data_IF_889311568592
#
_entry.id   IF_889311568592
#
_cell.length_a   1.000
_cell.length_b   1.000
_cell.length_c   1.000
_cell.angle_alpha   90.00
_cell.angle_beta   90.00
_cell.angle_gamma   90.00
#
_symmetry.space_group_name_H-M   'P 1'
#
loop_
_entity.id
_entity.type
_entity.pdbx_description
1 polymer ?
#
# COMPACT_ATOMS: atom_id res chain seq x y z
N UNK A 1 -49.00 98.76 53.61
CA UNK A 1 -48.38 98.49 54.50
C UNK A 1 -48.73 96.82 53.74
N UNK A 2 -47.84 95.98 54.09
CA UNK A 2 -47.01 95.49 53.21
C UNK A 2 -47.43 93.78 53.04
N UNK A 3 -47.36 93.49 51.38
CA UNK A 3 -47.64 91.96 51.12
C UNK A 3 -46.57 90.83 51.46
N UNK A 4 -47.19 90.15 52.07
CA UNK A 4 -46.47 89.02 51.95
C UNK A 4 -45.53 88.58 50.66
N UNK A 5 -44.26 88.16 50.58
CA UNK A 5 -43.36 87.50 49.16
C UNK A 5 -43.98 85.89 49.72
N UNK A 6 -43.59 85.59 48.11
CA UNK A 6 -44.51 84.08 48.24
C UNK A 6 -43.13 83.30 48.04
N UNK A 7 -44.17 81.80 48.45
CA UNK A 7 -43.32 80.10 48.16
C UNK A 7 -42.42 80.41 47.50
N UNK A 8 -41.23 79.48 47.57
CA UNK A 8 -40.02 79.34 46.45
C UNK A 8 -40.38 77.94 46.12
N UNK A 9 -40.20 77.43 44.87
CA UNK A 9 -40.47 76.24 44.51
C UNK A 9 -39.27 75.34 44.45
N UNK A 10 -39.61 73.76 44.63
CA UNK A 10 -38.98 73.11 44.98
C UNK A 10 -37.64 73.03 43.49
N UNK A 11 -36.01 72.66 43.81
CA UNK A 11 -35.61 72.13 42.59
C UNK A 11 -35.36 70.63 42.36
N UNK A 12 -35.32 70.76 41.06
CA UNK A 12 -35.16 69.11 40.56
C UNK A 12 -33.59 68.58 40.55
N UNK A 13 -34.02 67.10 41.15
CA UNK A 13 -32.52 66.17 41.53
C UNK A 13 -31.74 66.36 40.35
N UNK A 14 -30.20 66.32 40.48
CA UNK A 14 -29.58 65.96 39.49
C UNK A 14 -29.82 65.08 38.47
N UNK A 15 -29.02 64.93 37.43
CA UNK A 15 -29.05 63.71 36.23
C UNK A 15 -28.08 62.72 36.74
N UNK A 16 -29.15 61.15 37.03
CA UNK A 16 -28.32 60.18 37.52
C UNK A 16 -27.88 59.03 36.16
N UNK A 17 -27.95 60.61 35.08
CA UNK A 17 -26.43 59.66 34.15
C UNK A 17 -25.16 59.42 33.83
N UNK A 18 -24.44 60.52 34.73
CA UNK A 18 -23.00 60.42 35.22
C UNK A 18 -22.34 59.29 35.78
N UNK A 19 -23.34 58.45 36.40
CA UNK A 19 -22.70 57.30 36.99
C UNK A 19 -22.64 55.72 36.71
N UNK A 20 -23.54 55.90 35.44
CA UNK A 20 -23.89 54.78 34.53
C UNK A 20 -22.71 54.77 33.54
N UNK A 21 -21.98 55.87 33.60
CA UNK A 21 -20.74 55.99 32.21
C UNK A 21 -19.74 55.77 33.03
N UNK A 22 -19.24 55.63 34.16
CA UNK A 22 -17.63 55.30 34.57
C UNK A 22 -18.03 53.68 35.16
N UNK A 23 -19.28 53.34 35.02
CA UNK A 23 -19.05 51.72 35.38
C UNK A 23 -19.02 50.93 34.12
N UNK A 24 -19.13 51.30 32.86
CA UNK A 24 -18.80 50.70 31.71
C UNK A 24 -17.21 50.81 31.24
N UNK A 25 -16.12 51.34 31.70
CA UNK A 25 -14.79 51.34 32.04
C UNK A 25 -14.11 50.51 32.85
N UNK A 26 -14.27 49.38 33.60
CA UNK A 26 -14.01 48.53 34.48
C UNK A 26 -14.75 47.04 33.86
N UNK A 27 -14.87 46.72 32.40
CA UNK A 27 -15.27 45.80 31.64
C UNK A 27 -13.57 45.52 31.40
N UNK A 28 -13.56 44.36 31.79
CA UNK A 28 -11.81 43.59 31.95
C UNK A 28 -11.96 43.80 30.22
N UNK A 29 -10.94 43.90 29.11
CA UNK A 29 -10.66 43.61 27.89
C UNK A 29 -10.82 42.43 27.49
N UNK A 30 -11.52 41.45 27.03
CA UNK A 30 -11.87 40.77 26.62
C UNK A 30 -10.12 39.76 26.14
N UNK A 31 -9.70 39.06 27.27
CA UNK A 31 -9.26 37.66 27.24
C UNK A 31 -8.70 37.82 25.75
N UNK A 32 -8.01 37.40 25.15
CA UNK A 32 -7.25 36.66 23.69
C UNK A 32 -7.89 35.41 23.93
N UNK A 33 -8.99 35.82 23.16
CA UNK A 33 -9.74 34.20 22.70
C UNK A 33 -9.06 32.85 23.10
N UNK A 34 -9.10 32.45 23.99
CA UNK A 34 -8.77 30.89 23.79
C UNK A 34 -8.77 30.13 23.03
N UNK A 35 -8.46 30.06 21.37
CA UNK A 35 -8.94 29.27 20.53
C UNK A 35 -7.98 28.61 20.01
N UNK A 36 -8.63 27.50 20.05
CA UNK A 36 -7.90 25.92 19.69
C UNK A 36 -6.74 26.15 17.76
N UNK A 37 -6.24 25.00 17.73
CA UNK A 37 -5.85 25.01 16.25
C UNK A 37 -7.19 25.11 14.99
N UNK A 38 -8.43 24.52 15.47
CA UNK A 38 -8.85 24.53 14.51
C UNK A 38 -9.69 26.42 14.07
N UNK A 39 -10.04 26.71 15.18
CA UNK A 39 -10.40 28.25 15.71
C UNK A 39 -9.62 29.03 15.02
N UNK A 40 -8.20 28.85 14.93
CA UNK A 40 -7.03 29.96 14.39
C UNK A 40 -6.77 29.24 13.44
N UNK A 41 -7.06 28.35 12.48
CA UNK A 41 -6.35 27.96 11.36
C UNK A 41 -5.24 27.35 11.21
N UNK A 42 -4.73 26.49 12.44
CA UNK A 42 -3.25 25.99 12.63
C UNK A 42 -2.92 25.22 12.41
N UNK A 43 -2.93 24.33 11.13
CA UNK A 43 -1.73 23.78 11.02
C UNK A 43 -0.41 23.45 10.34
N UNK A 44 0.35 22.91 11.09
CA UNK A 44 1.93 22.99 11.01
C UNK A 44 2.43 21.80 10.55
N UNK A 45 3.24 21.68 9.23
CA UNK A 45 3.57 20.58 8.82
C UNK A 45 4.82 20.11 9.87
N UNK A 46 5.60 18.85 10.32
CA UNK A 46 6.32 18.31 10.87
C UNK A 46 6.44 18.87 12.56
N UNK A 47 7.87 19.33 12.86
CA UNK A 47 8.15 19.81 14.22
C UNK A 47 8.05 21.48 14.24
N UNK A 48 7.08 22.24 14.60
CA UNK A 48 7.23 23.63 14.41
C UNK A 48 7.02 23.90 15.85
N UNK A 49 7.77 24.70 16.92
CA UNK A 49 7.63 24.81 18.22
C UNK A 49 6.76 26.43 17.95
N UNK A 50 6.94 27.19 17.01
CA UNK A 50 6.27 28.36 16.95
C UNK A 50 4.32 28.27 16.87
N UNK A 51 4.32 27.18 16.25
CA UNK A 51 2.95 26.93 16.05
C UNK A 51 2.26 26.42 17.07
N UNK A 52 1.77 26.90 17.74
CA UNK A 52 1.21 26.52 19.12
C UNK A 52 -0.10 27.59 19.52
N UNK A 53 -1.30 27.13 20.07
CA UNK A 53 -2.02 28.34 20.80
C UNK A 53 -1.65 27.98 22.41
N UNK A 54 -3.09 28.47 23.15
CA UNK A 54 -3.52 28.48 24.76
C UNK A 54 -4.77 27.60 24.65
N UNK A 55 -5.28 25.88 25.01
CA UNK A 55 -6.81 25.37 24.81
C UNK A 55 -6.19 24.58 25.59
N UNK A 56 -7.34 23.74 25.48
CA UNK A 56 -7.55 22.76 26.17
C UNK A 56 -6.71 21.21 25.53
N UNK A 57 -5.78 20.33 26.44
CA UNK A 57 -5.63 19.06 25.69
C UNK A 57 -6.28 17.79 26.01
N UNK A 58 -6.17 16.63 25.25
CA UNK A 58 -6.91 15.96 25.51
C UNK A 58 -7.21 15.08 26.27
N UNK A 59 -5.92 15.69 27.20
CA UNK A 59 -6.15 14.93 28.58
C UNK A 59 -6.75 15.21 29.67
N UNK A 60 -7.71 16.26 29.10
CA UNK A 60 -8.37 17.40 29.97
C UNK A 60 -7.89 18.87 30.43
N UNK A 61 -6.10 18.79 30.72
CA UNK A 61 -5.83 20.18 31.26
C UNK A 61 -5.75 21.23 30.09
N UNK A 62 -5.91 22.17 30.71
CA UNK A 62 -5.95 23.34 29.97
C UNK A 62 -4.55 24.73 30.26
N UNK A 63 -3.94 24.52 28.50
CA UNK A 63 -2.75 25.24 28.97
C UNK A 63 -2.10 25.56 27.46
N UNK A 64 -0.69 25.98 27.25
CA UNK A 64 -0.18 26.32 25.80
C UNK A 64 -0.64 25.07 25.00
N UNK A 65 -0.43 24.63 23.86
CA UNK A 65 -0.36 23.64 22.99
C UNK A 65 -0.25 23.57 21.56
N UNK A 66 0.26 22.59 21.06
CA UNK A 66 0.76 22.75 19.46
C UNK A 66 -0.19 22.19 18.57
N UNK A 67 0.03 22.84 17.57
CA UNK A 67 -0.94 22.79 15.88
C UNK A 67 -0.17 22.30 15.21
N UNK A 68 0.86 21.42 15.31
CA UNK A 68 1.93 21.10 14.35
C UNK A 68 1.70 19.46 14.35
N UNK A 69 2.67 18.50 13.35
CA UNK A 69 2.51 17.17 13.23
C UNK A 69 3.03 16.35 14.56
N UNK A 70 4.37 17.00 14.90
CA UNK A 70 5.00 16.32 16.11
C UNK A 70 4.18 16.13 17.21
N UNK A 71 2.86 17.36 17.75
CA UNK A 71 2.74 16.70 18.68
C UNK A 71 1.78 15.33 19.09
N UNK A 72 1.80 15.30 18.08
CA UNK A 72 0.94 13.70 18.34
C UNK A 72 1.64 12.30 18.89
N UNK A 73 3.07 12.46 18.93
CA UNK A 73 3.87 12.16 19.21
C UNK A 73 4.50 12.65 20.47
N UNK A 74 4.46 13.70 20.79
CA UNK A 74 5.17 14.63 22.14
C UNK A 74 3.84 14.30 23.27
N UNK A 75 2.47 14.39 22.77
CA UNK A 75 1.49 14.41 23.71
C UNK A 75 0.94 15.91 23.92
N UNK A 76 0.88 16.85 23.77
CA UNK A 76 0.99 17.75 24.03
C UNK A 76 0.37 18.72 22.58
N UNK A 77 -0.61 18.10 21.69
CA UNK A 77 -1.36 18.44 20.74
C UNK A 77 -2.90 19.10 21.93
N UNK A 78 -3.31 20.66 20.83
CA UNK A 78 -4.81 20.80 21.02
C UNK A 78 -5.81 19.92 21.03
N UNK A 79 -6.53 19.95 21.82
CA UNK A 79 -8.11 19.05 21.58
C UNK A 79 -8.85 19.19 20.33
N UNK A 80 -8.41 20.42 19.48
CA UNK A 80 -9.09 20.29 18.30
C UNK A 80 -7.79 20.47 16.78
N UNK A 81 -6.95 19.92 17.56
CA UNK A 81 -5.82 19.56 16.42
C UNK A 81 -5.84 19.00 15.17
N UNK A 82 -6.80 17.70 15.45
CA UNK A 82 -7.90 16.45 14.21
C UNK A 82 -8.99 17.09 13.38
N UNK A 83 -9.30 18.18 13.95
CA UNK A 83 -10.52 19.27 12.91
C UNK A 83 -9.56 20.23 12.02
N UNK A 84 -8.69 20.84 13.09
CA UNK A 84 -8.05 21.62 11.87
C UNK A 84 -6.26 21.07 11.03
N UNK A 85 -6.08 19.92 10.97
CA UNK A 85 -5.19 18.95 10.63
C UNK A 85 -5.97 17.48 10.14
N UNK A 86 -7.01 17.80 9.22
CA UNK A 86 -7.53 16.34 9.08
C UNK A 86 -6.31 14.84 8.35
N UNK A 87 -6.62 14.22 9.01
CA UNK A 87 -5.72 12.72 8.82
C UNK A 87 -5.72 12.80 7.35
N UNK A 88 -4.37 12.75 6.38
CA UNK A 88 -4.51 12.43 5.23
C UNK A 88 -3.52 11.18 4.84
N UNK A 89 -4.14 10.07 4.63
CA UNK A 89 -3.36 8.94 3.86
C UNK A 89 -2.55 8.83 2.57
N UNK A 90 -1.71 7.98 2.31
CA UNK A 90 -1.29 8.14 1.31
C UNK A 90 -2.09 7.85 -0.27
N UNK A 91 -2.07 8.34 -1.23
CA UNK A 91 -2.25 8.05 -2.06
C UNK A 91 -1.76 7.42 -3.62
N UNK A 92 -1.45 6.71 -3.89
CA UNK A 92 -0.83 6.12 -5.14
C UNK A 92 -1.24 5.78 -6.91
N UNK A 93 -0.47 5.49 -7.40
CA UNK A 93 -1.08 6.01 -8.91
C UNK A 93 -0.86 4.04 -9.10
N UNK A 94 -2.07 4.18 -10.20
CA UNK A 94 -1.99 2.44 -10.59
C UNK A 94 -0.46 2.06 -11.16
N UNK A 95 -0.33 0.82 -11.05
CA UNK A 95 1.12 0.47 -11.49
C UNK A 95 1.18 0.67 -13.09
N UNK A 96 2.26 0.79 -13.67
CA UNK A 96 2.96 1.42 -14.69
C UNK A 96 2.92 -0.49 -15.47
N UNK A 97 3.12 -0.86 -16.30
CA UNK A 97 3.11 -2.52 -17.26
C UNK A 97 4.75 -2.51 -16.85
N UNK A 98 4.90 -3.61 -16.47
CA UNK A 98 6.27 -4.44 -16.42
C UNK A 98 7.28 -3.99 -17.65
N UNK A 99 8.19 -4.24 -16.70
CA UNK A 99 9.39 -4.02 -17.60
C UNK A 99 9.70 -5.50 -18.78
N UNK A 100 10.74 -5.12 -19.79
CA UNK A 100 11.06 -6.30 -20.27
C UNK A 100 11.82 -7.57 -19.20
N UNK A 101 12.24 -8.45 -19.42
CA UNK A 101 13.41 -9.19 -18.26
C UNK A 101 14.44 -8.36 -18.63
N UNK A 102 15.15 -8.22 -17.51
CA UNK A 102 16.91 -7.73 -17.12
C UNK A 102 17.71 -8.23 -18.58
N UNK A 103 17.67 -9.65 -18.75
CA UNK A 103 18.57 -10.30 -19.43
C UNK A 103 17.89 -10.98 -20.70
N UNK A 104 17.96 -11.31 -21.65
CA UNK A 104 17.61 -12.50 -22.56
C UNK A 104 18.36 -13.73 -22.41
N UNK A 105 17.47 -14.97 -22.62
CA UNK A 105 18.15 -16.09 -22.38
C UNK A 105 18.54 -16.94 -20.69
N UNK A 106 18.01 -15.90 -19.68
CA UNK A 106 18.35 -16.34 -18.43
C UNK A 106 16.98 -16.08 -17.61
N UNK A 107 17.30 -16.81 -16.48
CA UNK A 107 16.54 -17.12 -15.53
C UNK A 107 16.60 -15.30 -14.96
N UNK A 108 15.58 -14.23 -14.92
CA UNK A 108 16.14 -13.03 -14.14
C UNK A 108 14.68 -12.51 -13.49
N UNK A 109 14.37 -11.28 -13.90
CA UNK A 109 12.93 -10.67 -13.06
C UNK A 109 13.14 -9.45 -14.18
N UNK A 110 11.98 -8.81 -13.73
CA UNK A 110 11.47 -7.63 -14.40
C UNK A 110 10.39 -6.88 -13.46
N UNK A 111 10.30 -5.58 -13.57
CA UNK A 111 9.75 -4.41 -12.90
C UNK A 111 8.76 -3.70 -13.10
N UNK A 112 8.00 -3.13 -12.15
CA UNK A 112 6.93 -2.59 -12.32
C UNK A 112 6.79 -1.43 -11.55
N UNK A 113 6.48 -0.32 -11.75
CA UNK A 113 6.51 1.10 -11.08
C UNK A 113 5.20 1.25 -10.58
N UNK A 114 4.68 2.34 -9.50
CA UNK A 114 3.88 3.65 -9.12
C UNK A 114 4.52 4.68 -8.61
N UNK A 115 3.86 5.95 -8.84
CA UNK A 115 4.16 6.86 -8.07
C UNK A 115 3.44 7.62 -6.77
N UNK A 116 3.92 8.10 -5.92
CA UNK A 116 3.10 8.48 -4.64
C UNK A 116 2.05 9.91 -5.84
N UNK A 117 0.85 9.74 -5.88
CA UNK A 117 -0.10 10.91 -6.42
C UNK A 117 -0.19 12.02 -4.91
N UNK A 118 -0.58 11.51 -3.66
CA UNK A 118 -0.86 12.35 -2.27
C UNK A 118 -0.24 11.70 -1.13
N UNK A 119 1.23 12.26 -0.67
CA UNK A 119 1.91 12.31 0.83
C UNK A 119 0.80 12.10 1.63
N UNK A 120 1.43 11.53 2.94
CA UNK A 120 1.13 11.59 4.16
C UNK A 120 0.39 12.31 4.68
N UNK A 121 -0.07 13.04 5.73
CA UNK A 121 0.17 13.89 6.28
C UNK A 121 -0.78 13.52 7.47
N UNK A 122 -0.73 14.33 8.90
CA UNK A 122 -1.23 14.42 10.04
C UNK A 122 -1.29 12.37 10.86
N UNK A 123 -0.42 12.19 10.76
CA UNK A 123 -0.19 10.51 11.21
C UNK A 123 -0.95 9.71 10.10
N UNK A 124 -1.10 9.91 9.19
CA UNK A 124 -1.67 9.28 8.03
C UNK A 124 -0.72 7.52 7.22
N UNK A 125 -2.08 7.22 6.59
CA UNK A 125 -1.12 5.99 6.74
C UNK A 125 0.00 5.83 5.70
N UNK A 126 1.62 5.53 5.87
CA UNK A 126 2.44 5.39 5.14
C UNK A 126 2.09 4.78 3.62
N UNK A 127 3.24 5.81 2.48
CA UNK A 127 2.82 4.74 1.25
C UNK A 127 3.14 3.56 1.15
N UNK A 128 2.43 2.80 0.31
CA UNK A 128 2.98 1.20 0.01
C UNK A 128 3.71 1.43 -0.82
N UNK A 129 4.37 0.41 -0.67
CA UNK A 129 5.73 0.14 -2.28
C UNK A 129 5.37 0.34 -3.39
N UNK A 130 6.49 1.15 -3.75
CA UNK A 130 6.59 2.09 -5.31
C UNK A 130 6.88 0.79 -6.41
N UNK A 131 7.68 -0.08 -6.16
CA UNK A 131 8.38 -0.75 -6.75
C UNK A 131 7.84 -2.50 -7.00
N UNK A 132 7.60 -3.15 -8.19
CA UNK A 132 7.04 -4.72 -7.58
C UNK A 132 8.28 -5.50 -9.02
N UNK A 133 8.68 -6.29 -8.25
CA UNK A 133 9.38 -7.32 -8.73
C UNK A 133 8.56 -8.66 -8.88
N UNK A 134 9.09 -9.34 -10.52
CA UNK A 134 8.45 -10.63 -10.71
C UNK A 134 9.61 -11.56 -11.69
N UNK A 135 9.54 -12.99 -10.71
CA UNK A 135 10.82 -13.44 -11.54
C UNK A 135 10.10 -13.60 -13.66
N UNK A 136 11.17 -13.48 -14.37
CA UNK A 136 10.50 -14.13 -15.62
C UNK A 136 11.85 -14.43 -16.35
N UNK A 137 11.52 -15.21 -17.80
CA UNK A 137 12.67 -15.94 -18.95
C UNK A 137 12.17 -14.71 -20.03
N UNK A 138 13.32 -14.43 -20.51
CA UNK A 138 12.80 -14.14 -21.75
C UNK A 138 13.50 -15.22 -22.78
N UNK A 139 12.52 -15.70 -24.02
CA UNK A 139 13.11 -17.00 -24.46
C UNK A 139 13.52 -16.59 -26.14
N UNK A 140 14.23 -15.67 -26.37
CA UNK A 140 14.25 -14.86 -27.42
C UNK A 140 15.59 -14.22 -27.24
N UNK A 141 16.66 -13.83 -28.07
CA UNK A 141 17.82 -13.01 -27.95
C UNK A 141 16.60 -11.74 -28.88
N UNK A 142 17.67 -10.39 -28.85
CA UNK A 142 17.03 -9.10 -29.39
C UNK A 142 17.48 -9.35 -30.70
N UNK A 143 18.33 -10.16 -31.50
CA UNK A 143 18.54 -11.18 -32.69
C UNK A 143 17.33 -11.78 -33.14
N UNK A 144 16.63 -12.06 -32.56
CA UNK A 144 15.37 -12.62 -33.14
C UNK A 144 15.85 -14.23 -32.57
N UNK A 145 16.74 -14.78 -32.38
CA UNK A 145 17.32 -16.59 -32.11
C UNK A 145 16.65 -17.00 -31.02
N UNK A 146 15.87 -18.08 -31.32
CA UNK A 146 15.51 -18.76 -30.22
C UNK A 146 16.82 -19.37 -29.19
N UNK A 147 16.45 -19.00 -27.97
CA UNK A 147 17.19 -19.78 -26.89
C UNK A 147 17.52 -21.28 -26.70
N UNK A 148 18.26 -22.09 -27.53
CA UNK A 148 18.49 -23.59 -27.54
C UNK A 148 18.46 -24.27 -25.97
N UNK A 149 17.15 -24.28 -26.16
CA UNK A 149 17.18 -24.58 -24.14
C UNK A 149 16.86 -26.10 -23.75
N UNK A 150 18.23 -26.82 -24.12
CA UNK A 150 18.26 -27.99 -23.39
C UNK A 150 18.52 -28.93 -22.23
N UNK A 151 18.54 -27.80 -21.37
CA UNK A 151 18.53 -28.62 -19.60
C UNK A 151 17.96 -27.28 -18.80
N UNK A 152 16.67 -27.10 -19.31
CA UNK A 152 16.17 -25.85 -18.73
C UNK A 152 14.84 -26.72 -17.55
N UNK A 153 14.97 -26.91 -16.16
CA UNK A 153 14.04 -27.58 -15.02
C UNK A 153 12.55 -26.55 -14.83
N UNK A 154 11.66 -27.19 -15.44
CA UNK A 154 10.75 -26.26 -15.06
C UNK A 154 10.85 -25.10 -14.33
N UNK A 155 10.03 -23.99 -14.90
CA UNK A 155 10.61 -22.73 -14.05
C UNK A 155 9.06 -22.37 -13.70
N UNK A 156 8.91 -21.99 -12.52
CA UNK A 156 7.54 -21.60 -11.73
C UNK A 156 7.57 -20.43 -11.10
N UNK A 157 6.68 -19.91 -11.23
CA UNK A 157 6.42 -18.84 -10.01
C UNK A 157 5.06 -18.83 -9.53
N UNK A 158 4.42 -17.93 -8.57
CA UNK A 158 3.20 -17.66 -7.87
C UNK A 158 2.39 -17.15 -8.94
N UNK A 159 1.00 -18.61 -7.97
CA UNK A 159 -0.56 -18.36 -8.85
C UNK A 159 -0.97 -17.11 -9.39
N UNK A 160 -0.28 -15.88 -8.37
CA UNK A 160 -0.80 -14.02 -8.11
C UNK A 160 -0.93 -13.72 -8.89
N UNK A 161 0.10 -14.15 -10.15
CA UNK A 161 0.64 -13.29 -11.30
C UNK A 161 -0.27 -13.71 -12.62
N UNK A 162 -1.17 -14.71 -12.70
CA UNK A 162 -2.21 -15.42 -13.42
C UNK A 162 -3.34 -14.45 -13.64
N UNK A 163 -3.78 -13.66 -12.78
CA UNK A 163 -4.76 -12.74 -12.43
C UNK A 163 -4.86 -11.93 -13.72
N UNK A 164 -3.21 -10.97 -13.54
CA UNK A 164 -2.95 -10.12 -14.49
C UNK A 164 -2.43 -10.24 -16.09
N UNK A 165 -3.15 -11.78 -16.43
CA UNK A 165 -1.93 -12.38 -17.37
C UNK A 165 -3.77 -12.56 -18.09
N UNK A 166 -4.79 -13.26 -17.51
CA UNK A 166 -6.29 -13.04 -17.90
C UNK A 166 -6.58 -11.82 -18.11
N UNK A 167 -6.46 -10.93 -17.30
CA UNK A 167 -6.64 -9.56 -17.90
C UNK A 167 -6.43 -8.79 -19.02
N UNK A 168 -5.16 -9.42 -19.30
CA UNK A 168 -4.55 -8.99 -20.30
C UNK A 168 -4.88 -10.09 -21.85
N UNK A 169 -5.16 -10.97 -21.74
CA UNK A 169 -5.69 -12.06 -23.00
C UNK A 169 -7.43 -12.17 -22.62
N UNK A 170 -7.94 -11.22 -21.92
CA UNK A 170 -9.07 -10.73 -22.22
C UNK A 170 -9.58 -9.19 -22.79
N UNK A 171 -8.32 -8.89 -23.40
CA UNK A 171 -8.28 -7.65 -23.90
C UNK A 171 -8.13 -7.79 -25.33
N UNK A 172 -7.26 -8.80 -25.54
CA UNK A 172 -7.07 -9.49 -26.99
C UNK A 172 -8.06 -10.27 -27.78
N UNK A 173 -8.96 -10.64 -27.32
CA UNK A 173 -10.10 -11.46 -27.66
C UNK A 173 -9.58 -13.16 -27.81
N UNK A 174 -8.03 -13.29 -27.52
CA UNK A 174 -7.78 -14.85 -27.76
C UNK A 174 -7.73 -15.37 -26.52
N UNK A 175 -9.08 -15.75 -26.36
CA UNK A 175 -8.85 -16.81 -25.06
C UNK A 175 -8.54 -17.92 -25.86
N UNK A 176 -7.26 -18.18 -25.79
CA UNK A 176 -6.62 -19.62 -26.04
C UNK A 176 -6.87 -19.98 -24.59
N UNK A 177 -7.26 -21.24 -24.04
CA UNK A 177 -7.65 -22.35 -22.89
C UNK A 177 -6.60 -22.89 -22.49
N UNK A 178 -5.59 -22.34 -21.30
CA UNK A 178 -4.91 -22.81 -21.20
C UNK A 178 -5.16 -24.04 -20.13
N UNK A 179 -3.79 -25.05 -19.70
CA UNK A 179 -4.07 -26.32 -18.94
C UNK A 179 -2.93 -25.97 -17.40
N UNK A 180 -3.78 -26.85 -16.78
CA UNK A 180 -2.79 -26.97 -15.36
C UNK A 180 -2.16 -28.63 -15.42
N UNK A 181 -1.54 -28.57 -14.58
CA UNK A 181 -0.45 -29.62 -14.06
C UNK A 181 -0.47 -29.90 -12.82
N UNK A 182 -0.66 -31.26 -11.80
CA UNK A 182 -0.20 -31.58 -11.11
C UNK A 182 0.56 -32.29 -10.18
N UNK A 183 1.69 -31.38 -9.73
CA UNK A 183 2.76 -31.97 -9.41
C UNK A 183 2.65 -32.56 -7.77
N UNK A 184 3.46 -33.39 -7.30
CA UNK A 184 3.93 -33.51 -6.22
C UNK A 184 5.46 -33.70 -5.57
N UNK A 185 5.43 -32.53 -4.86
CA UNK A 185 6.85 -32.26 -4.57
C UNK A 185 7.34 -33.61 -4.09
N UNK A 186 8.81 -33.55 -4.47
CA UNK A 186 9.60 -35.02 -3.70
C UNK A 186 10.52 -34.41 -2.64
N UNK A 187 11.77 -33.72 -3.77
CA UNK A 187 12.82 -32.93 -2.56
C UNK A 187 12.90 -31.27 -3.16
N UNK A 188 13.38 -30.16 -1.76
CA UNK A 188 13.18 -29.39 -2.47
C UNK A 188 14.63 -28.44 -1.74
N UNK A 189 15.16 -27.62 -2.10
CA UNK A 189 16.31 -26.64 -1.76
C UNK A 189 15.87 -26.04 -0.66
N UNK A 190 16.97 -25.81 0.42
CA UNK A 190 17.05 -25.21 1.43
C UNK A 190 17.24 -23.22 1.22
N UNK A 191 17.38 -23.30 -0.28
CA UNK A 191 17.07 -21.59 -0.51
C UNK A 191 15.86 -21.60 -0.94
N UNK A 192 14.78 -22.35 -0.63
CA UNK A 192 13.17 -22.33 -0.69
C UNK A 192 12.78 -21.85 0.69
N UNK A 193 13.34 -22.63 2.09
CA UNK A 193 13.56 -21.96 3.02
C UNK A 193 13.65 -20.45 3.46
N UNK A 194 14.73 -19.96 3.05
CA UNK A 194 15.70 -18.64 3.21
C UNK A 194 14.87 -17.60 2.34
N UNK A 195 13.55 -16.79 2.22
CA UNK A 195 12.75 -15.51 1.43
C UNK A 195 13.29 -14.71 2.14
N UNK A 196 14.22 -14.06 2.06
CA UNK A 196 14.04 -12.27 2.34
C UNK A 196 13.36 -11.26 1.66
N UNK A 197 12.71 -11.59 0.04
CA UNK A 197 12.53 -10.86 -0.85
C UNK A 197 10.89 -10.62 -0.67
N UNK A 198 10.18 -9.64 -0.68
CA UNK A 198 8.40 -10.21 -0.50
C UNK A 198 7.75 -10.41 -1.75
N UNK A 199 8.81 -10.23 -3.04
CA UNK A 199 8.69 -11.23 -4.36
C UNK A 199 8.75 -12.86 -4.33
N UNK A 200 9.51 -13.17 -3.41
CA UNK A 200 9.97 -14.79 -2.78
C UNK A 200 9.37 -15.50 -2.14
N UNK A 201 8.61 -14.27 -0.87
CA UNK A 201 8.07 -15.18 0.00
C UNK A 201 7.16 -16.38 -0.15
N UNK A 202 6.72 -16.09 -1.26
CA UNK A 202 5.85 -17.72 -1.97
C UNK A 202 6.29 -18.97 -1.54
N UNK A 203 7.66 -19.15 -1.46
CA UNK A 203 9.10 -20.20 -1.76
C UNK A 203 8.69 -20.91 -0.27
N UNK A 204 8.33 -20.28 0.65
CA UNK A 204 8.17 -20.33 1.98
C UNK A 204 7.18 -21.54 2.31
N UNK A 205 6.10 -21.48 1.47
CA UNK A 205 4.65 -22.72 1.63
C UNK A 205 5.64 -23.53 1.00
N UNK A 206 6.47 -23.83 0.38
CA UNK A 206 6.84 -25.43 -0.37
C UNK A 206 7.43 -26.28 0.50
N UNK A 207 6.48 -27.48 0.52
CA UNK A 207 7.11 -28.43 1.46
C UNK A 207 6.95 -30.26 0.81
N UNK A 208 7.82 -30.49 1.10
CA UNK A 208 7.88 -32.18 0.46
C UNK A 208 7.12 -33.09 0.60
N UNK A 209 6.15 -33.93 0.11
CA UNK A 209 5.13 -34.60 -0.02
C UNK A 209 3.96 -33.93 -0.44
N UNK A 210 3.54 -32.31 -0.72
CA UNK A 210 2.88 -31.60 -0.94
C UNK A 210 2.33 -31.72 -2.69
N UNK A 211 0.98 -31.76 -3.13
CA UNK A 211 0.83 -31.24 -4.00
C UNK A 211 0.55 -29.93 -4.21
N UNK A 212 1.20 -29.96 -5.74
CA UNK A 212 1.03 -28.39 -6.06
C UNK A 212 0.30 -28.53 -7.39
N UNK A 213 -0.31 -27.19 -7.95
CA UNK A 213 -0.91 -27.06 -8.86
C UNK A 213 -0.59 -26.01 -10.07
N UNK A 214 0.41 -26.67 -10.93
CA UNK A 214 0.79 -25.27 -12.03
C UNK A 214 0.31 -25.09 -12.98
N UNK A 215 -0.25 -24.05 -13.38
CA UNK A 215 -1.28 -23.55 -14.52
C UNK A 215 -0.12 -23.62 -15.72
N UNK A 216 -0.19 -23.84 -16.64
CA UNK A 216 0.07 -23.31 -18.67
C UNK A 216 -0.57 -22.48 -19.02
N UNK A 217 -0.50 -20.97 -19.02
CA UNK A 217 -1.13 -19.68 -19.55
C UNK A 217 0.15 -19.11 -20.43
N UNK A 218 -1.08 -18.56 -21.27
CA UNK A 218 -0.01 -17.66 -22.64
C UNK A 218 0.27 -16.59 -21.88
N UNK A 219 1.76 -15.71 -21.81
CA UNK A 219 2.91 -16.58 -23.23
C UNK A 219 3.50 -17.81 -22.83
N UNK A 220 3.43 -19.12 -21.53
CA UNK A 220 4.48 -19.49 -21.59
C UNK A 220 4.29 -20.60 -22.47
N UNK A 221 3.06 -21.08 -23.10
CA UNK A 221 2.62 -21.75 -24.20
C UNK A 221 3.91 -21.78 -25.01
N UNK A 222 4.93 -22.86 -25.52
CA UNK A 222 5.20 -23.57 -26.76
C UNK A 222 3.99 -23.16 -28.21
N UNK A 223 4.27 -22.37 -29.26
CA UNK A 223 3.73 -22.03 -30.04
C UNK A 223 2.68 -23.27 -30.67
N UNK A 224 4.34 -24.30 -31.18
CA UNK A 224 4.06 -25.31 -32.29
C UNK A 224 3.34 -26.61 -30.96
N UNK A 225 4.05 -26.99 -29.80
CA UNK A 225 3.21 -28.32 -29.37
C UNK A 225 2.25 -27.77 -28.57
N UNK A 226 1.85 -26.47 -27.88
CA UNK A 226 0.80 -26.49 -27.09
C UNK A 226 1.31 -26.41 -25.52
N UNK A 227 2.69 -27.04 -25.41
CA UNK A 227 2.76 -27.48 -24.14
C UNK A 227 3.68 -26.30 -23.64
N UNK A 228 3.65 -26.11 -21.91
CA UNK A 228 4.67 -25.38 -21.29
C UNK A 228 6.13 -26.67 -21.26
N UNK A 229 7.45 -25.67 -21.11
CA UNK A 229 8.59 -26.18 -21.04
C UNK A 229 8.52 -26.50 -19.95
N UNK A 230 9.25 -27.97 -19.33
CA UNK A 230 9.25 -28.91 -18.20
C UNK A 230 7.76 -29.02 -17.79
N UNK A 231 6.40 -29.05 -18.37
CA UNK A 231 5.60 -29.60 -17.72
C UNK A 231 5.14 -30.94 -17.25
N UNK A 232 6.34 -32.07 -18.61
CA UNK A 232 6.83 -33.28 -18.29
C UNK A 232 5.42 -33.71 -18.79
N UNK A 233 5.23 -33.29 -20.26
CA UNK A 233 4.73 -34.00 -20.86
C UNK A 233 5.76 -34.88 -21.62
N UNK A 234 4.95 -36.83 -22.15
CA UNK A 234 5.54 -37.77 -22.71
C UNK A 234 6.85 -38.12 -21.52
N UNK A 235 6.86 -37.74 -20.07
CA UNK A 235 7.35 -38.49 -18.99
C UNK A 235 6.72 -39.68 -18.61
N UNK A 236 7.64 -40.90 -18.18
CA UNK A 236 7.58 -41.85 -17.92
C UNK A 236 6.31 -41.80 -16.11
N UNK A 237 5.91 -42.39 -16.00
CA UNK A 237 5.03 -42.90 -14.47
C UNK A 237 6.34 -42.99 -13.90
N UNK A 238 5.95 -42.03 -12.33
CA UNK A 238 7.11 -41.72 -11.57
C UNK A 238 8.12 -40.69 -11.44
N UNK A 239 8.36 -40.63 -12.78
CA UNK A 239 9.63 -40.16 -13.51
C UNK A 239 9.90 -38.71 -12.40
N UNK A 240 11.24 -38.44 -11.95
CA UNK A 240 11.63 -37.56 -11.32
C UNK A 240 11.88 -36.13 -12.52
N UNK A 241 11.29 -35.21 -12.33
CA UNK A 241 11.54 -34.06 -13.30
C UNK A 241 12.32 -33.19 -12.40
N UNK A 242 13.06 -31.92 -12.86
CA UNK A 242 13.52 -30.67 -12.02
C UNK A 242 12.68 -29.58 -12.25
N UNK A 243 12.69 -28.89 -10.75
CA UNK A 243 12.34 -27.47 -11.16
C UNK A 243 12.89 -26.62 -10.42
N UNK A 244 12.48 -25.16 -11.06
CA UNK A 244 13.53 -23.93 -9.98
C UNK A 244 12.16 -22.55 -10.03
N UNK A 245 12.54 -22.32 -9.45
CA UNK A 245 11.94 -20.92 -8.39
C UNK A 245 12.50 -19.93 -9.22
N UNK A 246 11.57 -18.99 -10.38
CA UNK A 246 12.16 -17.86 -10.71
C UNK A 246 11.97 -16.47 -9.95
N UNK A 247 13.21 -16.13 -9.72
CA UNK A 247 13.43 -14.96 -8.87
C UNK A 247 14.65 -15.19 -7.44
N UNK A 248 14.71 -16.69 -7.56
CA UNK A 248 15.55 -17.17 -6.26
C UNK A 248 16.50 -18.40 -7.39
N UNK A 249 17.12 -18.73 -8.03
CA UNK A 249 17.90 -19.65 -8.02
C UNK A 249 18.55 -20.46 -7.41
N UNK A 250 18.34 -19.89 -5.84
CA UNK A 250 18.58 -21.35 -5.10
C UNK A 250 17.88 -22.26 -4.68
N UNK A 251 16.25 -21.64 -4.97
CA UNK A 251 14.83 -22.23 -4.57
C UNK A 251 15.15 -23.11 -5.75
N UNK A 252 14.78 -24.33 -5.59
CA UNK A 252 14.82 -25.49 -6.83
C UNK A 252 14.82 -27.04 -6.28
N UNK A 253 14.52 -28.01 -6.87
CA UNK A 253 13.77 -29.38 -6.41
C UNK A 253 13.34 -30.39 -7.46
N UNK A 254 13.03 -31.06 -6.61
CA UNK A 254 12.26 -32.09 -7.64
C UNK A 254 10.78 -32.80 -7.62
N UNK A 255 10.20 -33.18 -8.64
CA UNK A 255 8.65 -33.34 -8.07
C UNK A 255 8.27 -35.06 -9.08
N UNK A 256 7.00 -34.86 -9.25
CA UNK A 256 6.89 -36.32 -9.74
C UNK A 256 5.37 -35.89 -10.44
N UNK A 257 5.11 -36.06 -11.64
CA UNK A 257 3.87 -35.38 -12.79
C UNK A 257 2.55 -36.57 -12.19
N UNK A 258 1.45 -36.01 -11.73
CA UNK A 258 0.43 -36.46 -11.08
C UNK A 258 -0.56 -36.85 -12.26
N UNK A 259 -1.42 -35.59 -12.92
CA UNK A 259 -1.96 -35.61 -13.70
C UNK A 259 -2.01 -34.20 -14.75
N UNK A 260 -3.19 -34.03 -16.32
CA UNK A 260 -2.98 -32.83 -16.33
C UNK A 260 -4.42 -32.65 -16.31
N UNK A 261 -5.38 -31.29 -16.28
CA UNK A 261 -6.87 -31.13 -16.22
C UNK A 261 -6.09 -30.06 -17.02
N UNK A 262 -8.12 -30.25 -18.02
CA UNK A 262 -7.71 -28.96 -19.07
C UNK A 262 -8.62 -27.31 -18.47
N UNK A 263 -9.03 -27.74 -17.32
CA UNK A 263 -9.84 -26.84 -16.40
C UNK A 263 -9.27 -26.51 -14.97
N UNK A 264 -8.18 -25.48 -15.03
CA UNK A 264 -7.79 -25.11 -14.02
C UNK A 264 -8.39 -24.67 -12.24
N UNK A 265 -8.78 -25.91 -11.38
CA UNK A 265 -9.53 -25.34 -10.35
C UNK A 265 -8.07 -25.61 -9.03
N UNK A 266 -7.02 -24.44 -9.03
CA UNK A 266 -6.29 -24.45 -8.01
C UNK A 266 -6.27 -24.53 -6.75
N UNK A 267 -5.58 -24.74 -5.91
CA UNK A 267 -6.12 -24.13 -4.17
C UNK A 267 -4.84 -22.81 -4.11
N UNK A 268 -5.33 -21.61 -3.32
CA UNK A 268 -4.56 -20.25 -3.33
C UNK A 268 -3.06 -20.58 -3.28
N UNK A 269 -2.65 -21.60 -1.67
CA UNK A 269 -1.62 -21.30 -0.96
C UNK A 269 -1.04 -22.58 -2.15
N UNK A 270 -0.82 -23.23 -2.92
CA UNK A 270 0.09 -23.91 -3.71
C UNK A 270 -0.19 -24.05 -5.74
N UNK A 271 -1.01 -23.01 -6.05
CA UNK A 271 -1.04 -22.44 -7.01
C UNK A 271 -0.20 -21.44 -7.96
N UNK A 272 0.84 -22.13 -8.94
CA UNK A 272 1.93 -21.59 -9.78
C UNK A 272 1.44 -21.74 -10.87
N UNK A 273 2.37 -20.98 -11.75
CA UNK A 273 2.28 -20.70 -13.15
C UNK A 273 3.94 -21.12 -13.39
N UNK A 274 3.83 -21.84 -14.99
CA UNK A 274 4.65 -21.49 -16.06
C UNK A 274 5.31 -20.65 -16.51
N UNK A 275 6.52 -20.35 -16.81
CA UNK A 275 6.80 -18.77 -17.20
C UNK A 275 7.37 -19.30 -18.40
#
# INVERSE_FOLDING_TARGET
MPRCPGRAAPLPPPPLLHFLLLLLLLLPAPSPAAAGCAALGLCCPGRAPSCRSTGWRPDGSYGPCYCDQACEHTLDCCHDYSQACPVIPCVVSQWSGWSGCAEPCKTTYRVRRRHVIQEPRNGGEPCPALEERAGCVEYWTEQGAECKQSLIPALITTGGFGKARKKRAAADGSERVGYCVEFQLVAITQGCLHSHHSYTHWMQYLREGHTVCVECQHPALDSESLHCYGDGSGSQRNQLLHWQAVGNPRCSGTWKRIRQLDTCSCPSVHSFLFI
#
